data_IF_972278959341
#
_entry.id   IF_972278959341
#
_cell.length_a   1.000
_cell.length_b   1.000
_cell.length_c   1.000
_cell.angle_alpha   90.00
_cell.angle_beta   90.00
_cell.angle_gamma   90.00
#
_symmetry.space_group_name_H-M   'P 1'
#
loop_
_entity.id
_entity.type
_entity.pdbx_description
1 polymer ?
#
# COMPACT_ATOMS: atom_id res chain seq x y z
N UNK A 1 1.80 5.68 9.90
CA UNK A 1 2.50 6.75 8.57
C UNK A 1 0.58 6.90 8.20
N UNK A 2 0.40 8.79 7.91
CA UNK A 2 -0.47 8.77 8.06
C UNK A 2 -1.23 8.77 6.34
N UNK A 3 -0.29 8.08 5.24
CA UNK A 3 -0.61 7.94 3.90
C UNK A 3 -0.78 6.71 3.82
N UNK A 4 -1.20 5.87 4.58
CA UNK A 4 -1.83 4.58 4.29
C UNK A 4 -2.98 4.40 3.95
N UNK A 5 -3.36 3.37 3.15
CA UNK A 5 -4.68 3.75 2.41
C UNK A 5 -5.61 2.38 2.57
N UNK A 6 -4.76 1.20 3.28
CA UNK A 6 -5.95 0.48 3.72
C UNK A 6 -6.16 0.50 5.40
N UNK A 7 -7.27 -0.51 5.84
CA UNK A 7 -8.19 -0.36 6.81
C UNK A 7 -6.82 -0.90 7.65
N UNK A 8 -7.00 -0.34 9.00
CA UNK A 8 -6.36 -1.17 10.27
C UNK A 8 -7.51 -2.40 10.38
N UNK A 9 -8.00 -2.45 10.24
CA UNK A 9 -9.19 -3.93 10.55
C UNK A 9 -9.04 -5.20 9.72
N UNK A 10 -8.70 -3.99 8.71
CA UNK A 10 -8.49 -5.70 7.42
C UNK A 10 -6.81 -5.78 7.22
N UNK A 11 -5.80 -5.06 7.76
CA UNK A 11 -4.63 -5.44 8.11
C UNK A 11 -4.27 -6.49 9.67
N UNK A 12 -5.75 -6.12 10.15
CA UNK A 12 -5.22 -7.08 11.56
C UNK A 12 -5.76 -8.30 11.26
N UNK A 13 -7.00 -8.10 11.03
CA UNK A 13 -7.18 -9.77 9.83
C UNK A 13 -6.43 -10.56 9.02
N UNK A 14 -5.70 -9.65 8.21
CA UNK A 14 -4.52 -10.60 7.12
C UNK A 14 -3.55 -10.73 8.23
N UNK A 15 -3.35 -10.22 9.34
CA UNK A 15 -1.85 -10.42 10.02
C UNK A 15 -2.64 -11.70 11.21
N UNK A 16 -3.30 -11.89 11.72
CA UNK A 16 -4.15 -13.12 12.56
C UNK A 16 -4.22 -14.32 11.46
N UNK A 17 -4.65 -14.27 10.06
CA UNK A 17 -4.61 -15.48 9.19
C UNK A 17 -2.51 -15.82 8.95
N UNK A 18 -2.18 -15.08 8.87
CA UNK A 18 -1.05 -15.26 8.74
C UNK A 18 -0.24 -15.90 9.97
N UNK A 19 -0.87 -15.43 10.81
CA UNK A 19 0.37 -15.79 12.09
C UNK A 19 1.39 -14.84 12.53
N UNK A 20 0.79 -13.64 11.86
CA UNK A 20 1.96 -12.39 12.08
C UNK A 20 1.46 -11.77 13.32
N UNK A 21 2.03 -12.08 14.28
CA UNK A 21 1.78 -11.64 15.63
C UNK A 21 2.54 -10.17 16.05
N UNK A 22 3.36 -9.92 15.57
CA UNK A 22 3.60 -8.19 15.83
C UNK A 22 3.09 -7.51 15.00
N UNK A 23 2.59 -7.70 14.03
CA UNK A 23 1.77 -6.85 12.71
C UNK A 23 0.30 -7.29 13.42
N UNK A 24 0.23 -7.77 13.95
CA UNK A 24 -1.48 -7.81 14.85
C UNK A 24 -1.31 -7.12 15.91
N UNK A 25 -0.14 -7.33 16.73
CA UNK A 25 -0.26 -6.56 18.24
C UNK A 25 -0.01 -4.92 17.88
N UNK A 26 1.14 -4.39 16.95
CA UNK A 26 1.27 -2.96 16.10
C UNK A 26 -0.29 -2.84 15.60
N UNK A 27 -1.11 -3.36 15.47
CA UNK A 27 -2.71 -2.93 14.19
C UNK A 27 -3.61 -2.92 15.97
N UNK A 28 -3.74 -3.43 16.68
CA UNK A 28 -4.83 -3.78 17.55
C UNK A 28 -3.70 -2.61 18.55
N UNK A 29 -2.87 -1.84 19.05
CA UNK A 29 -2.33 -0.83 19.99
C UNK A 29 -2.99 0.53 19.21
N UNK A 30 -3.09 0.30 17.62
CA UNK A 30 -2.89 1.41 16.95
C UNK A 30 -4.50 1.37 15.79
N UNK A 31 -4.96 1.36 17.07
CA UNK A 31 -6.80 1.14 16.07
C UNK A 31 -7.65 1.66 14.82
N UNK A 32 -6.92 2.88 14.87
CA UNK A 32 -7.60 3.49 13.96
C UNK A 32 -7.01 3.74 12.39
N UNK A 33 -7.90 3.95 11.79
CA UNK A 33 -7.90 4.00 10.90
C UNK A 33 -6.92 5.33 10.20
N UNK A 34 -6.31 5.13 8.84
CA UNK A 34 -5.12 6.44 8.53
C UNK A 34 -5.99 7.64 8.15
N UNK A 35 -5.36 8.68 7.54
CA UNK A 35 -6.16 9.86 7.09
C UNK A 35 -6.42 9.43 5.65
N UNK A 36 -5.65 9.33 5.00
CA UNK A 36 -5.40 9.20 3.46
C UNK A 36 -6.78 7.83 3.19
N UNK A 37 -7.05 6.41 3.95
CA UNK A 37 -7.98 5.87 4.17
C UNK A 37 -9.22 6.87 4.42
N UNK A 38 -9.65 7.22 5.04
CA UNK A 38 -10.95 8.17 5.79
C UNK A 38 -11.15 8.98 4.46
N UNK A 39 -10.60 9.47 4.21
CA UNK A 39 -10.49 10.44 3.27
C UNK A 39 -11.07 10.17 1.60
N UNK A 40 -10.44 8.70 1.63
CA UNK A 40 -10.55 7.84 0.55
C UNK A 40 -11.96 6.91 0.56
N UNK A 41 -13.25 6.90 1.38
CA UNK A 41 -14.19 6.63 1.67
C UNK A 41 -14.91 7.73 1.48
N UNK A 42 -15.06 9.34 1.07
CA UNK A 42 -15.46 10.11 0.83
C UNK A 42 -15.20 10.35 -0.48
N UNK A 43 -14.28 9.95 -0.97
CA UNK A 43 -13.84 10.41 -2.36
C UNK A 43 -14.32 9.70 -3.97
N UNK A 44 -14.80 9.84 -4.74
CA UNK A 44 -15.13 9.29 -6.15
C UNK A 44 -13.70 9.84 -6.86
N UNK A 45 -13.07 8.52 -6.68
CA UNK A 45 -11.93 8.00 -7.87
C UNK A 45 -12.43 7.76 -9.31
N UNK A 46 -11.54 8.18 -10.26
CA UNK A 46 -11.66 7.84 -11.68
C UNK A 46 -11.51 6.47 -11.39
N UNK A 47 -11.94 5.72 -12.57
CA UNK A 47 -11.40 4.29 -12.78
C UNK A 47 -10.68 3.65 -12.67
N UNK A 48 -9.59 4.02 -13.48
CA UNK A 48 -8.04 4.14 -13.50
C UNK A 48 -7.58 3.89 -12.27
N UNK A 49 -8.17 5.44 -11.58
CA UNK A 49 -7.26 5.78 -10.19
C UNK A 49 -7.61 4.23 -9.66
N UNK A 50 -8.78 4.19 -9.19
CA UNK A 50 -9.70 3.22 -8.40
C UNK A 50 -8.65 1.25 -8.79
N UNK A 51 -8.53 1.53 -10.09
CA UNK A 51 -7.68 0.06 -10.86
C UNK A 51 -6.50 0.11 -10.23
N UNK A 52 -5.18 1.13 -9.94
CA UNK A 52 -4.44 1.57 -9.27
C UNK A 52 -4.31 1.39 -7.81
N UNK A 53 -5.35 1.91 -7.04
CA UNK A 53 -5.53 1.30 -5.95
C UNK A 53 -5.99 -0.19 -5.25
N UNK A 54 -6.45 -0.90 -6.22
CA UNK A 54 -6.95 -1.99 -6.02
C UNK A 54 -5.92 -3.09 -6.19
N UNK A 55 -4.85 -2.66 -7.57
CA UNK A 55 -3.71 -3.67 -7.41
C UNK A 55 -2.52 -3.05 -6.59
N UNK A 56 -2.53 -2.13 -5.70
CA UNK A 56 -1.61 -1.47 -4.95
C UNK A 56 -2.28 -2.84 -3.28
N UNK A 57 -3.83 -3.07 -3.22
CA UNK A 57 -4.41 -3.25 -2.22
C UNK A 57 -3.95 -5.22 -2.01
N UNK A 58 -3.82 -5.45 -3.35
CA UNK A 58 -4.16 -6.65 -3.42
C UNK A 58 -2.01 -7.40 -3.03
N UNK A 59 -1.47 -6.07 -3.96
CA UNK A 59 -0.37 -6.64 -3.45
C UNK A 59 0.50 -6.44 -1.95
N UNK A 60 -0.50 -5.66 -1.29
CA UNK A 60 -0.19 -5.62 -0.09
C UNK A 60 -0.57 -7.20 0.56
N UNK A 61 -1.48 -7.56 0.25
CA UNK A 61 -2.31 -8.82 0.95
C UNK A 61 -1.61 -10.10 0.71
N UNK A 62 -0.86 -10.06 -0.62
CA UNK A 62 -0.38 -11.42 -1.27
C UNK A 62 1.11 -11.30 -0.55
N UNK A 63 1.47 -9.63 0.13
CA UNK A 63 2.79 -9.99 0.53
C UNK A 63 3.25 -10.10 1.90
N UNK A 64 1.80 -9.55 2.65
CA UNK A 64 1.79 -10.12 4.20
C UNK A 64 3.09 -11.39 4.76
N UNK A 65 2.84 -12.67 4.00
CA UNK A 65 3.20 -13.80 4.12
C UNK A 65 5.03 -13.76 4.18
N UNK A 66 5.65 -12.77 3.42
CA UNK A 66 6.83 -12.59 2.95
C UNK A 66 7.08 -11.06 3.99
N UNK A 67 6.48 -10.64 4.38
CA UNK A 67 6.98 -9.51 5.55
C UNK A 67 7.52 -10.16 6.32
N UNK A 68 7.61 -11.19 7.06
CA UNK A 68 7.96 -11.76 8.38
C UNK A 68 9.15 -11.88 7.69
N UNK A 69 9.55 -12.89 7.12
CA UNK A 69 10.53 -13.60 6.37
C UNK A 69 11.63 -11.98 6.61
N UNK A 70 11.27 -11.49 4.97
CA UNK A 70 11.88 -10.21 4.86
C UNK A 70 12.16 -9.40 5.61
N UNK A 71 11.71 -9.23 6.67
CA UNK A 71 11.73 -8.20 7.94
C UNK A 71 13.06 -8.86 8.93
N UNK A 72 13.38 -10.20 8.71
CA UNK A 72 14.49 -10.60 10.01
C UNK A 72 15.79 -10.35 9.36
N UNK A 73 15.94 -10.31 7.97
CA UNK A 73 17.16 -10.22 7.12
C UNK A 73 17.22 -8.59 6.84
N UNK A 74 16.18 -7.73 6.87
CA UNK A 74 15.79 -6.75 6.64
C UNK A 74 15.33 -5.75 7.54
N UNK A 75 15.77 -5.88 8.87
CA UNK A 75 14.97 -4.76 10.10
C UNK A 75 14.61 -3.56 9.65
N UNK A 76 15.49 -2.58 9.13
CA UNK A 76 14.92 -1.08 8.65
C UNK A 76 14.57 -0.81 8.03
N UNK A 77 13.54 -1.93 7.54
CA UNK A 77 12.29 -1.24 6.23
C UNK A 77 11.20 -1.26 7.73
N UNK A 78 11.07 -1.73 8.76
CA UNK A 78 10.28 -1.89 9.64
C UNK A 78 8.82 -2.34 9.15
N UNK A 79 8.71 -3.41 8.19
CA UNK A 79 7.87 -4.54 7.84
C UNK A 79 6.62 -5.04 8.73
N UNK A 80 7.01 -4.76 10.10
CA UNK A 80 6.10 -5.48 11.02
C UNK A 80 4.99 -4.67 11.36
N UNK A 81 5.26 -2.90 10.90
CA UNK A 81 3.89 -2.09 10.90
C UNK A 81 3.26 -2.32 10.39
N UNK A 82 1.86 -2.26 10.91
CA UNK A 82 0.74 -2.46 10.00
C UNK A 82 0.36 -1.45 8.90
N UNK A 83 0.97 -0.31 9.12
CA UNK A 83 0.95 1.12 7.81
C UNK A 83 2.03 1.15 7.46
N UNK A 84 3.26 -0.14 7.03
CA UNK A 84 4.30 0.42 6.74
C UNK A 84 3.52 0.81 4.95
N UNK A 85 4.80 1.68 4.50
CA UNK A 85 4.68 2.21 3.52
C UNK A 85 4.77 1.58 2.07
N UNK A 86 4.37 2.26 1.08
CA UNK A 86 5.14 1.80 -0.07
C UNK A 86 6.56 1.66 -1.05
N UNK A 87 7.29 3.09 0.19
CA UNK A 87 8.66 2.79 0.03
C UNK A 87 9.16 1.50 0.69
N UNK A 88 8.54 1.52 1.91
CA UNK A 88 9.29 0.55 2.88
C UNK A 88 9.06 -1.04 2.55
N UNK A 89 8.00 -0.79 1.49
CA UNK A 89 7.67 -2.58 0.71
C UNK A 89 8.33 -2.73 -1.06
N UNK A 90 8.83 -1.42 -1.18
CA UNK A 90 9.16 -1.86 -2.54
C UNK A 90 10.74 -2.79 -2.83
N UNK A 91 11.41 -2.84 -1.46
CA UNK A 91 12.59 -3.82 -2.40
C UNK A 91 12.40 -5.28 -1.90
N UNK A 92 11.36 -5.66 -0.94
CA UNK A 92 10.62 -6.73 -0.78
C UNK A 92 10.06 -7.12 -2.41
N UNK A 93 9.13 -6.54 -2.74
CA UNK A 93 7.60 -6.66 -3.96
C UNK A 93 8.65 -6.98 -4.61
N UNK A 94 9.50 -6.42 -5.05
CA UNK A 94 10.77 -5.96 -6.33
C UNK A 94 11.23 -7.58 -6.45
N UNK A 95 11.51 -8.25 -5.40
CA UNK A 95 12.22 -9.20 -5.42
C UNK A 95 11.17 -10.66 -5.20
N UNK A 96 10.13 -10.19 -4.47
CA UNK A 96 9.36 -11.79 -4.16
C UNK A 96 8.34 -11.52 -5.51
N UNK A 97 7.88 -10.13 -5.43
CA UNK A 97 6.27 -10.34 -6.46
C UNK A 97 6.48 -9.50 -7.77
N UNK A 98 7.82 -9.86 -8.54
CA UNK A 98 8.84 -9.03 -9.74
C UNK A 98 7.18 -8.80 -10.36
N UNK A 99 6.80 -10.08 -11.19
CA UNK A 99 6.05 -9.64 -12.10
C UNK A 99 4.63 -9.09 -11.89
N UNK A 100 3.91 -8.85 -10.32
CA UNK A 100 3.33 -8.13 -10.10
C UNK A 100 3.06 -6.57 -10.05
N UNK A 101 3.97 -6.52 -9.16
CA UNK A 101 4.73 -5.22 -9.24
C UNK A 101 5.23 -4.59 -10.56
N UNK A 102 6.10 -5.25 -11.31
CA UNK A 102 6.06 -4.86 -12.50
C UNK A 102 4.70 -4.38 -13.38
N UNK A 103 3.87 -4.91 -13.22
CA UNK A 103 2.44 -4.59 -14.27
C UNK A 103 1.95 -3.54 -13.19
N UNK A 104 2.14 -3.31 -12.11
CA UNK A 104 1.49 -2.44 -11.28
C UNK A 104 1.91 -1.04 -11.57
N UNK A 105 2.90 -1.09 -12.03
CA UNK A 105 4.51 0.00 -12.14
C UNK A 105 3.82 0.56 -13.80
N UNK A 106 3.44 -0.50 -14.36
CA UNK A 106 3.26 -0.32 -15.92
C UNK A 106 2.04 0.35 -16.48
N UNK A 107 1.03 -0.19 -14.74
CA UNK A 107 -0.45 0.61 -15.09
C UNK A 107 -0.22 2.11 -14.33
N UNK A 108 0.57 2.09 -13.02
CA UNK A 108 0.62 3.36 -12.53
C UNK A 108 0.98 4.75 -13.07
N UNK A 109 2.51 4.40 -14.38
CA UNK A 109 2.63 4.97 -15.25
C UNK A 109 2.25 5.42 -15.89
N UNK A 110 0.93 4.73 -16.68
CA UNK A 110 -0.19 5.39 -17.42
C UNK A 110 -0.75 6.51 -16.74
N UNK A 111 -1.50 6.09 -15.50
CA UNK A 111 -1.82 6.82 -14.80
C UNK A 111 -1.46 8.10 -14.21
N UNK A 112 -0.02 8.29 -14.08
CA UNK A 112 0.61 9.14 -13.83
C UNK A 112 0.47 10.10 -14.88
N UNK A 113 0.78 9.70 -16.11
CA UNK A 113 1.15 10.25 -17.65
C UNK A 113 0.07 11.08 -17.96
N UNK A 114 -0.78 10.49 -17.78
CA UNK A 114 -2.49 11.43 -17.49
C UNK A 114 -2.96 12.31 -17.12
N UNK A 115 -2.37 11.86 -15.48
CA UNK A 115 -2.75 13.17 -14.67
C UNK A 115 -1.53 14.34 -14.76
N UNK A 116 -0.51 13.96 -15.05
CA UNK A 116 0.51 15.05 -16.15
C UNK A 116 0.03 15.90 -16.73
N UNK A 117 -1.01 15.25 -18.07
CA UNK A 117 -1.53 16.69 -18.15
C UNK A 117 -2.85 17.26 -17.79
N UNK A 118 -3.09 17.02 -17.04
CA UNK A 118 -4.16 17.21 -16.25
C UNK A 118 -3.82 18.80 -15.33
N UNK A 119 -2.46 18.51 -14.48
CA UNK A 119 -1.57 19.30 -14.08
C UNK A 119 -1.58 20.52 -14.42
N UNK A 120 -1.01 20.64 -16.10
CA UNK A 120 -1.17 22.04 -17.20
C UNK A 120 -2.59 22.33 -17.10
N UNK A 121 -3.33 21.51 -17.86
CA UNK A 121 -4.50 21.59 -18.61
C UNK A 121 -5.65 22.62 -17.16
N UNK A 122 -5.44 22.40 -15.55
CA UNK A 122 -5.96 22.88 -15.10
C UNK A 122 -5.05 23.79 -13.89
N UNK A 123 -4.12 24.01 -14.62
CA UNK A 123 -3.15 25.12 -14.19
C UNK A 123 -2.77 25.07 -12.80
N UNK A 124 -2.40 23.88 -12.64
CA UNK A 124 -1.65 23.64 -10.96
C UNK A 124 -0.16 24.01 -11.10
N UNK A 125 0.16 23.66 -12.12
CA UNK A 125 1.59 24.36 -12.64
C UNK A 125 1.51 25.39 -13.58
N UNK A 126 2.10 26.34 -13.63
CA UNK A 126 2.20 27.58 -14.79
C UNK A 126 3.59 26.81 -16.02
#
# INVERSE_FOLDING_TARGET
>A
NNFFFMSNKEILELADNNNFNLMYQDAKINNEDRYVYNTLQETTLSDDAQEILNMAKELIKKSISMRVLYHEDNPKYHLNSWDSGWAQLKPMLKEYFKEDYDNFVKKYKKFEDRMRKGVYKFGFLK
#
